data_IF_305522918142
#
_entry.id   IF_305522918142
#
_cell.length_a   1.000
_cell.length_b   1.000
_cell.length_c   1.000
_cell.angle_alpha   90.00
_cell.angle_beta   90.00
_cell.angle_gamma   90.00
#
_symmetry.space_group_name_H-M   'P 1'
#
loop_
_entity.id
_entity.type
_entity.pdbx_description
1 polymer ?
#
# COMPACT_ATOMS: atom_id res chain seq x y z
N UNK A 1 -15.23 12.45 15.28
CA UNK A 1 -13.90 11.90 14.61
C UNK A 1 -13.99 10.89 13.86
N UNK A 2 -13.85 10.88 12.36
CA UNK A 2 -14.13 10.06 11.14
C UNK A 2 -13.51 8.42 12.05
N UNK A 3 -13.55 7.69 11.70
CA UNK A 3 -13.11 6.35 12.40
C UNK A 3 -11.55 6.18 10.73
N UNK A 4 -11.35 7.12 9.94
CA UNK A 4 -10.62 6.85 9.14
C UNK A 4 -9.30 8.39 9.53
N UNK A 5 -9.15 8.95 10.50
CA UNK A 5 -7.85 8.99 11.34
C UNK A 5 -7.05 8.28 11.14
N UNK A 6 -7.21 7.34 12.04
CA UNK A 6 -6.29 6.28 11.88
C UNK A 6 -6.08 5.12 10.91
N UNK A 7 -5.15 5.03 10.63
CA UNK A 7 -4.72 3.99 9.65
C UNK A 7 -4.14 3.06 10.37
N UNK A 8 -4.99 2.02 11.05
CA UNK A 8 -4.48 0.51 11.49
C UNK A 8 -5.85 -0.43 11.72
N UNK A 9 -5.66 -1.27 12.65
CA UNK A 9 -7.06 -2.14 12.94
C UNK A 9 -8.03 -1.75 13.34
N UNK A 10 -8.27 -0.68 13.80
CA UNK A 10 -9.62 0.23 14.56
C UNK A 10 -10.05 0.63 13.33
N UNK A 11 -9.88 0.97 12.13
CA UNK A 11 -9.89 1.26 10.80
C UNK A 11 -10.89 -0.07 10.36
N UNK A 12 -10.64 -0.89 10.16
CA UNK A 12 -10.95 -2.39 9.01
C UNK A 12 -12.57 -2.85 9.39
N UNK A 13 -13.24 -2.59 10.50
CA UNK A 13 -14.87 -2.68 10.94
C UNK A 13 -15.41 -1.76 9.85
N UNK A 14 -15.10 -0.49 9.71
CA UNK A 14 -15.34 0.43 8.95
C UNK A 14 -15.43 0.24 7.83
N UNK A 15 -14.28 -0.02 7.25
CA UNK A 15 -13.70 -0.71 5.93
C UNK A 15 -14.74 -1.82 5.28
N UNK A 16 -14.76 -2.98 6.34
CA UNK A 16 -15.45 -3.96 6.09
C UNK A 16 -16.93 -3.40 5.70
N UNK A 17 -17.77 -2.42 6.09
CA UNK A 17 -19.00 -1.98 6.38
C UNK A 17 -18.81 -1.38 4.97
N UNK A 18 -18.76 -0.71 4.54
CA UNK A 18 -18.15 0.27 3.17
C UNK A 18 -17.63 -1.22 1.98
N UNK A 19 -17.22 -2.02 2.13
CA UNK A 19 -17.14 -2.88 1.45
C UNK A 19 -18.81 -3.74 1.14
N UNK A 20 -19.15 -4.27 2.15
CA UNK A 20 -20.52 -4.91 1.96
C UNK A 20 -21.53 -4.06 1.78
N UNK A 21 -21.85 -2.48 1.79
CA UNK A 21 -22.10 -1.69 0.97
C UNK A 21 -21.61 -1.78 -0.24
N UNK A 22 -20.81 -1.47 -0.95
CA UNK A 22 -20.88 -1.43 -2.40
C UNK A 22 -21.31 -2.57 -3.12
N UNK A 23 -20.91 -4.12 -2.73
CA UNK A 23 -21.77 -5.45 -2.89
C UNK A 23 -23.33 -5.35 -2.86
N UNK A 24 -23.75 -4.62 -2.04
CA UNK A 24 -25.30 -4.63 -2.18
C UNK A 24 -25.68 -3.52 -3.20
N UNK A 25 -24.81 -2.84 -3.16
CA UNK A 25 -25.21 -1.54 -4.97
C UNK A 25 -24.91 -1.74 -5.72
N UNK A 26 -23.82 -2.80 -6.24
CA UNK A 26 -23.42 -3.73 -7.48
C UNK A 26 -24.81 -4.79 -7.32
N UNK A 27 -25.44 -5.33 -6.39
CA UNK A 27 -26.15 -6.05 -7.08
C UNK A 27 -27.59 -5.34 -7.06
N UNK A 28 -27.93 -4.60 -6.62
CA UNK A 28 -29.02 -3.82 -6.56
C UNK A 28 -29.28 -2.93 -7.54
N UNK A 29 -27.58 -2.51 -8.53
CA UNK A 29 -27.53 -1.77 -10.20
C UNK A 29 -27.67 -3.29 -11.16
N UNK A 30 -27.84 -4.13 -11.10
CA UNK A 30 -28.02 -5.44 -11.58
C UNK A 30 -26.72 -6.63 -11.75
N UNK A 31 -25.99 -6.00 -11.03
CA UNK A 31 -24.69 -7.39 -11.27
C UNK A 31 -25.12 -8.89 -10.70
N UNK A 32 -24.59 -9.61 -12.02
CA UNK A 32 -24.77 -11.33 -11.70
C UNK A 32 -23.62 -11.24 -10.57
N UNK A 33 -22.35 -10.77 -10.78
CA UNK A 33 -21.58 -10.96 -9.19
C UNK A 33 -20.45 -10.05 -9.29
N UNK A 34 -19.49 -9.44 -8.17
CA UNK A 34 -18.89 -8.38 -7.88
C UNK A 34 -18.00 -8.75 -6.60
N UNK A 35 -16.88 -8.18 -7.16
CA UNK A 35 -15.72 -7.94 -6.14
C UNK A 35 -15.26 -6.64 -5.41
N UNK A 36 -14.91 -6.62 -4.49
CA UNK A 36 -14.51 -4.93 -4.06
C UNK A 36 -13.54 -5.23 -3.16
N UNK A 37 -12.25 -4.50 -3.16
CA UNK A 37 -11.25 -3.92 -2.77
C UNK A 37 -11.40 -2.53 -2.28
N UNK A 38 -11.22 -2.31 -0.68
CA UNK A 38 -10.85 -1.06 -0.16
C UNK A 38 -9.19 -1.31 0.38
N UNK A 39 -8.89 0.01 -0.09
CA UNK A 39 -7.84 0.18 0.60
C UNK A 39 -7.26 1.60 1.51
N UNK A 40 -6.55 1.03 2.24
CA UNK A 40 -6.63 3.11 3.60
C UNK A 40 -4.95 2.94 3.79
N UNK A 41 -3.93 3.73 3.29
CA UNK A 41 -2.56 3.77 3.52
C UNK A 41 -2.18 5.16 4.23
N UNK A 42 -1.07 5.21 4.57
CA UNK A 42 -0.44 6.33 5.39
C UNK A 42 0.96 5.81 5.23
N UNK A 43 1.45 6.97 4.61
CA UNK A 43 3.53 6.71 4.66
C UNK A 43 3.85 8.18 5.25
N UNK A 44 5.00 7.89 5.85
CA UNK A 44 6.55 8.73 5.52
C UNK A 44 7.34 8.44 4.82
N UNK A 45 7.66 9.28 4.23
CA UNK A 45 9.29 8.94 3.25
C UNK A 45 10.53 10.40 3.64
N UNK A 46 11.77 10.01 3.91
CA UNK A 46 12.44 11.00 4.11
C UNK A 46 13.67 10.90 2.95
N UNK A 47 14.34 11.62 2.32
CA UNK A 47 15.26 11.12 1.39
C UNK A 47 16.79 12.36 1.86
N UNK A 48 17.52 11.98 2.43
CA UNK A 48 18.77 12.52 2.50
C UNK A 48 20.00 12.19 1.21
N UNK A 49 20.34 13.19 1.12
CA UNK A 49 21.63 13.18 0.18
C UNK A 49 22.59 14.65 0.32
N UNK A 50 24.08 14.05 0.41
CA UNK A 50 25.45 14.65 0.74
C UNK A 50 25.17 15.99 1.91
N UNK A 51 24.44 15.18 3.07
CA UNK A 51 24.33 15.16 4.03
C UNK A 51 22.96 16.60 4.63
N UNK A 52 22.42 16.72 3.03
CA UNK A 52 20.94 17.56 3.55
C UNK A 52 20.19 17.03 3.31
N UNK A 53 18.47 17.25 3.79
CA UNK A 53 17.80 16.67 3.25
C UNK A 53 17.02 16.92 1.75
N UNK A 54 16.93 16.34 1.23
CA UNK A 54 16.10 16.20 0.12
C UNK A 54 14.91 16.84 0.17
N UNK A 55 14.08 15.74 0.25
CA UNK A 55 12.34 15.23 0.86
C UNK A 55 11.95 15.10 1.82
N UNK A 56 10.88 15.26 2.44
CA UNK A 56 10.34 14.62 3.80
C UNK A 56 8.70 14.28 3.00
N UNK A 57 8.09 13.40 2.77
CA UNK A 57 6.79 13.42 2.20
C UNK A 57 6.26 12.37 3.14
N UNK A 58 4.41 13.23 3.45
CA UNK A 58 3.96 12.61 4.19
C UNK A 58 2.72 11.97 2.89
N UNK A 59 2.58 10.83 2.74
CA UNK A 59 0.96 10.76 1.97
C UNK A 59 -0.14 10.31 3.07
N UNK A 60 -1.19 9.71 2.28
CA UNK A 60 -2.23 9.18 3.04
C UNK A 60 -3.34 8.74 1.75
N UNK A 61 -3.12 7.37 1.60
CA UNK A 61 -4.58 7.33 0.65
C UNK A 61 -5.68 6.28 0.49
N UNK A 62 -6.82 6.22 -0.09
CA UNK A 62 -7.64 5.80 0.02
C UNK A 62 -8.36 5.12 -1.09
N UNK A 63 -8.62 4.09 -0.98
CA UNK A 63 -8.82 3.42 -2.80
C UNK A 63 -10.21 2.47 -2.66
N UNK A 64 -10.88 2.80 -3.86
CA UNK A 64 -11.79 1.63 -4.15
C UNK A 64 -11.54 1.11 -5.17
N UNK A 65 -11.56 -0.21 -5.05
CA UNK A 65 -11.98 -1.27 -6.42
C UNK A 65 -12.70 -1.82 -6.83
N UNK A 66 -13.85 -1.46 -8.00
CA UNK A 66 -14.64 -2.22 -8.09
C UNK A 66 -14.75 -3.08 -8.96
N UNK A 67 -14.86 -4.06 -9.37
CA UNK A 67 -15.08 -5.55 -10.04
C UNK A 67 -16.42 -5.77 -10.36
N UNK A 68 -17.02 -5.78 -11.09
CA UNK A 68 -18.61 -6.50 -11.62
C UNK A 68 -18.53 -7.14 -12.67
N UNK A 69 -19.65 -8.10 -12.67
CA UNK A 69 -19.71 -9.62 -13.89
C UNK A 69 -21.10 -9.31 -14.00
N UNK A 70 -21.38 -9.45 -15.33
CA UNK A 70 -22.65 -9.18 -16.28
C UNK A 70 -22.77 -10.74 -16.87
N UNK A 71 -23.29 -12.08 -16.35
CA UNK A 71 -22.75 -13.07 -16.56
C UNK A 71 -21.43 -13.19 -16.62
N UNK A 72 -20.60 -13.24 -18.10
CA UNK A 72 -19.29 -13.68 -18.33
C UNK A 72 -18.78 -12.66 -19.21
N UNK A 73 -19.37 -11.32 -18.44
CA UNK A 73 -18.65 -10.01 -18.78
C UNK A 73 -17.99 -9.02 -17.95
N UNK A 74 -16.92 -8.48 -17.66
CA UNK A 74 -16.51 -8.01 -17.22
C UNK A 74 -15.84 -6.73 -17.25
N UNK A 75 -16.43 -5.41 -15.77
CA UNK A 75 -15.93 -4.25 -16.04
C UNK A 75 -15.85 -4.13 -14.62
N UNK A 76 -14.48 -2.83 -14.41
CA UNK A 76 -14.10 -2.51 -13.35
C UNK A 76 -13.91 -0.88 -13.28
N UNK A 77 -13.95 -0.28 -12.21
CA UNK A 77 -13.83 1.13 -11.98
C UNK A 77 -12.67 1.05 -10.43
N UNK A 78 -12.62 2.63 -10.50
CA UNK A 78 -11.98 2.86 -8.94
C UNK A 78 -12.18 3.84 -8.93
N UNK A 79 -11.99 4.56 -7.36
CA UNK A 79 -12.39 5.66 -6.92
C UNK A 79 -11.50 6.07 -5.71
N UNK A 80 -10.80 7.30 -5.35
CA UNK A 80 -10.72 7.69 -3.99
C UNK A 80 -11.51 8.32 -3.26
N UNK A 81 -12.86 8.37 -3.88
CA UNK A 81 -13.54 9.16 -3.01
C UNK A 81 -14.82 8.22 -2.02
N UNK A 82 -14.96 8.30 -0.66
CA UNK A 82 -15.55 7.38 -0.03
C UNK A 82 -17.74 7.91 0.22
N UNK A 83 -17.63 9.10 -0.75
CA UNK A 83 -19.01 9.38 -0.40
C UNK A 83 -19.92 8.34 -0.78
N UNK A 84 -21.33 8.50 -0.62
CA UNK A 84 -22.15 7.17 -1.43
C UNK A 84 -22.50 7.54 -2.72
N UNK A 85 -22.51 8.69 -3.28
CA UNK A 85 -22.88 9.28 -4.69
C UNK A 85 -21.56 8.63 -5.35
N UNK A 86 -20.35 8.57 -5.11
CA UNK A 86 -19.14 8.85 -5.93
C UNK A 86 -18.80 7.22 -5.66
N UNK A 87 -19.55 6.31 -4.86
CA UNK A 87 -19.08 5.47 -4.83
C UNK A 87 -20.42 4.65 -6.04
N UNK A 88 -21.64 4.77 -5.84
CA UNK A 88 -22.98 4.42 -6.83
C UNK A 88 -22.59 5.27 -8.49
N UNK A 89 -21.74 6.12 -8.35
CA UNK A 89 -21.35 6.22 -9.99
C UNK A 89 -20.27 5.33 -10.24
N UNK A 90 -19.07 5.03 -9.57
CA UNK A 90 -18.09 4.23 -9.82
C UNK A 90 -18.59 2.61 -10.33
N UNK A 91 -19.37 2.51 -9.29
CA UNK A 91 -20.48 0.72 -9.86
C UNK A 91 -21.22 0.96 -10.72
N UNK A 92 -22.05 2.22 -11.19
CA UNK A 92 -22.43 2.57 -12.88
C UNK A 92 -21.49 2.49 -13.16
N UNK A 93 -20.25 2.71 -13.59
CA UNK A 93 -19.03 2.95 -14.70
C UNK A 93 -18.64 1.76 -14.56
N UNK A 94 -18.57 0.99 -13.60
CA UNK A 94 -17.94 -0.53 -13.76
C UNK A 94 -19.23 -1.63 -14.30
N UNK A 95 -20.30 -0.88 -14.00
CA UNK A 95 -21.62 -1.94 -14.93
C UNK A 95 -21.38 -1.70 -16.39
N UNK A 96 -21.23 -0.29 -16.51
CA UNK A 96 -21.99 0.08 -18.02
C UNK A 96 -20.75 -0.47 -18.97
N UNK A 97 -19.00 -0.36 -18.62
CA UNK A 97 -18.13 -1.79 -18.63
C UNK A 97 -18.49 -2.95 -18.90
N UNK A 98 -18.64 -3.76 -18.32
CA UNK A 98 -19.22 -4.94 -18.11
C UNK A 98 -19.84 -5.20 -19.44
N UNK A 99 -21.40 -4.51 -19.05
CA UNK A 99 -22.28 -4.59 -20.26
C UNK A 99 -21.51 -4.55 -21.72
N UNK A 100 -20.92 -3.42 -22.27
CA UNK A 100 -20.27 -3.34 -23.57
C UNK A 100 -18.90 -4.33 -23.52
N UNK A 101 -18.31 -4.90 -22.55
CA UNK A 101 -17.54 -5.78 -22.84
C UNK A 101 -17.49 -7.14 -23.73
N UNK A 102 -16.58 -7.62 -24.20
CA UNK A 102 -16.95 -9.22 -24.62
C UNK A 102 -16.87 -10.28 -23.67
N UNK A 103 -17.89 -11.34 -23.79
CA UNK A 103 -17.77 -12.61 -22.91
C UNK A 103 -16.59 -13.09 -23.35
N UNK A 104 -16.06 -13.87 -21.90
CA UNK A 104 -14.38 -14.51 -21.70
C UNK A 104 -15.46 -15.45 -20.85
N UNK A 105 -15.39 -16.76 -21.30
CA UNK A 105 -16.10 -17.94 -20.45
C UNK A 105 -14.95 -18.59 -19.22
N UNK A 106 -14.05 -17.44 -19.03
CA UNK A 106 -13.24 -17.58 -17.87
C UNK A 106 -13.32 -16.52 -16.68
N UNK A 107 -14.25 -15.68 -17.62
CA UNK A 107 -14.46 -14.08 -16.66
C UNK A 107 -15.50 -14.17 -15.19
N UNK A 108 -14.97 -14.58 -13.82
CA UNK A 108 -15.72 -14.58 -13.03
C UNK A 108 -15.27 -14.66 -11.44
N UNK A 109 -15.98 -14.49 -10.42
CA UNK A 109 -15.44 -14.77 -9.71
C UNK A 109 -15.18 -16.80 -9.42
N UNK A 110 -14.53 -16.66 -8.46
CA UNK A 110 -13.81 -17.99 -8.07
C UNK A 110 -14.95 -18.68 -7.37
N UNK A 111 -15.15 -20.12 -7.56
CA UNK A 111 -16.17 -20.53 -7.07
C UNK A 111 -16.76 -20.61 -5.58
N UNK A 112 -17.86 -20.96 -5.03
CA UNK A 112 -17.75 -19.80 -3.37
C UNK A 112 -17.33 -21.05 -2.40
N UNK A 113 -17.48 -22.18 -3.05
CA UNK A 113 -16.73 -23.57 -2.61
C UNK A 113 -15.11 -23.23 -2.21
N UNK A 114 -14.47 -22.41 -2.66
CA UNK A 114 -13.53 -22.33 -2.86
C UNK A 114 -12.65 -20.57 -2.05
N UNK A 115 -13.85 -20.57 -1.23
CA UNK A 115 -13.56 -19.07 -0.25
C UNK A 115 -13.37 -19.71 0.98
N UNK A 116 -11.95 -18.86 1.67
CA UNK A 116 -11.33 -18.95 2.74
C UNK A 116 -12.96 -19.02 3.81
N UNK A 117 -12.21 -20.21 5.14
CA UNK A 117 -13.41 -20.41 6.19
C UNK A 117 -12.95 -19.22 7.31
N UNK A 118 -11.41 -19.92 7.39
CA UNK A 118 -10.36 -18.85 8.50
C UNK A 118 -9.50 -18.36 8.26
N UNK A 119 -9.67 -17.16 8.75
CA UNK A 119 -8.60 -15.93 8.03
C UNK A 119 -7.45 -16.29 9.07
N UNK A 120 -6.30 -16.59 9.15
CA UNK A 120 -5.34 -16.61 10.15
C UNK A 120 -4.77 -15.31 10.52
N UNK A 121 -4.52 -15.11 11.75
CA UNK A 121 -3.29 -13.80 12.32
C UNK A 121 -1.88 -13.79 11.89
N UNK A 122 -1.64 -13.11 10.90
CA UNK A 122 -0.23 -12.95 9.66
C UNK A 122 0.59 -11.61 10.78
N UNK A 123 0.20 -11.83 11.76
CA UNK A 123 1.34 -10.66 12.48
C UNK A 123 2.05 -9.98 11.78
N UNK A 124 0.97 -9.03 10.99
CA UNK A 124 1.57 -7.83 10.10
C UNK A 124 1.82 -6.48 10.48
N UNK A 125 1.14 -6.18 11.40
CA UNK A 125 1.01 -4.93 12.02
C UNK A 125 1.71 -4.69 13.30
N UNK A 126 2.96 -3.94 12.98
CA UNK A 126 3.80 -3.76 14.02
C UNK A 126 4.07 -2.09 13.43
N UNK A 127 2.93 -0.91 14.15
CA UNK A 127 3.31 0.72 13.59
C UNK A 127 4.95 1.13 14.64
N UNK A 128 5.90 1.98 13.39
CA UNK A 128 6.83 2.68 13.89
C UNK A 128 6.36 4.05 13.82
N UNK A 129 6.39 4.62 14.72
CA UNK A 129 5.50 5.93 14.59
C UNK A 129 7.11 7.00 14.83
N UNK A 130 7.64 7.14 14.05
CA UNK A 130 8.82 8.24 14.16
C UNK A 130 8.24 9.73 13.45
N UNK A 131 8.79 10.63 14.15
CA UNK A 131 8.66 11.78 13.63
C UNK A 131 9.42 12.26 12.23
N UNK A 132 9.09 13.58 11.91
CA UNK A 132 9.82 13.75 10.39
C UNK A 132 11.50 13.91 10.86
N UNK A 133 11.36 14.50 11.74
CA UNK A 133 12.94 15.05 12.23
C UNK A 133 13.75 13.42 12.56
N UNK A 134 13.12 12.10 13.23
CA UNK A 134 14.00 11.34 13.63
C UNK A 134 13.89 10.36 12.32
N UNK A 135 12.79 10.53 11.26
CA UNK A 135 13.17 10.05 10.01
C UNK A 135 14.84 10.62 9.56
N UNK A 136 14.67 12.10 9.38
CA UNK A 136 16.00 12.69 8.91
C UNK A 136 17.39 12.21 9.60
N UNK A 137 17.13 12.15 10.97
CA UNK A 137 18.47 11.75 11.56
C UNK A 137 18.66 10.28 11.59
N UNK A 138 17.94 9.34 11.09
CA UNK A 138 18.48 8.22 10.95
C UNK A 138 19.24 7.80 9.49
N UNK A 139 17.98 8.70 8.55
CA UNK A 139 18.73 8.88 6.83
C UNK A 139 20.38 9.22 7.17
N UNK A 140 20.74 10.58 8.00
CA UNK A 140 21.59 10.78 7.87
C UNK A 140 22.84 10.27 8.36
N UNK A 141 22.49 9.36 9.29
CA UNK A 141 23.24 7.99 10.43
C UNK A 141 23.74 7.41 9.43
N UNK A 142 22.83 6.62 9.04
CA UNK A 142 22.68 5.80 7.79
C UNK A 142 23.74 6.26 6.76
N UNK A 143 23.44 7.13 5.90
CA UNK A 143 24.55 8.06 5.05
C UNK A 143 26.10 8.47 5.60
N UNK A 144 26.26 9.21 6.61
CA UNK A 144 27.27 9.22 7.37
C UNK A 144 28.08 7.90 7.43
N UNK A 145 27.55 6.62 8.11
CA UNK A 145 28.37 5.63 8.24
C UNK A 145 29.20 5.40 6.57
N UNK A 146 28.09 5.13 5.80
CA UNK A 146 28.47 4.52 4.20
C UNK A 146 29.77 5.40 3.83
N UNK A 147 29.26 6.45 4.39
CA UNK A 147 30.68 7.48 3.18
C UNK A 147 32.15 7.57 4.39
N UNK A 148 31.97 7.02 6.01
CA UNK A 148 33.05 6.88 6.29
C UNK A 148 33.81 5.19 6.23
N UNK A 149 32.98 4.45 5.48
CA UNK A 149 33.10 3.08 5.26
C UNK A 149 34.65 2.60 4.52
N UNK A 150 34.32 3.90 3.21
CA UNK A 150 36.02 3.82 2.30
C UNK A 150 35.91 5.20 2.08
N UNK A 151 37.31 5.98 2.13
CA UNK A 151 37.30 6.99 1.10
C UNK A 151 37.52 7.38 -0.34
N UNK A 152 37.07 5.90 -1.39
CA UNK A 152 36.36 5.98 -2.16
C UNK A 152 35.23 6.30 -2.93
N UNK A 153 34.04 6.47 -1.49
CA UNK A 153 33.13 7.11 -1.19
C UNK A 153 32.70 8.37 -1.46
N UNK A 154 32.62 9.06 -2.49
CA UNK A 154 32.56 10.10 -3.10
C UNK A 154 31.93 11.06 -3.23
N UNK A 155 30.09 10.52 -3.45
CA UNK A 155 29.11 10.85 -3.57
C UNK A 155 27.98 9.98 -2.79
N UNK A 156 26.76 10.40 -3.02
CA UNK A 156 25.88 9.69 -2.93
C UNK A 156 23.92 9.94 -3.54
N UNK A 157 23.80 8.97 -4.25
CA UNK A 157 22.72 9.11 -5.15
C UNK A 157 21.49 9.33 -4.17
N UNK A 158 21.39 8.39 -2.93
CA UNK A 158 20.36 9.31 -1.83
C UNK A 158 20.36 8.33 -0.65
N UNK A 159 20.04 8.80 0.26
CA UNK A 159 19.78 7.51 1.52
C UNK A 159 18.22 7.80 2.00
N UNK A 160 17.96 7.14 1.39
CA UNK A 160 15.88 6.75 2.20
C UNK A 160 15.22 6.30 3.46
N UNK A 161 14.38 6.50 3.87
CA UNK A 161 13.94 6.08 4.66
C UNK A 161 12.65 6.17 4.80
N UNK A 162 11.79 4.63 5.05
CA UNK A 162 10.32 5.01 4.52
C UNK A 162 9.68 4.09 5.46
N UNK A 163 8.52 4.60 5.97
CA UNK A 163 7.65 4.07 7.25
C UNK A 163 6.48 3.90 6.78
N UNK A 164 5.72 2.52 6.43
CA UNK A 164 4.08 2.69 6.10
C UNK A 164 3.24 1.89 7.08
N UNK A 165 1.82 2.40 7.13
CA UNK A 165 0.98 1.91 7.46
C UNK A 165 -0.19 1.53 6.83
N UNK A 166 -1.13 0.41 6.86
CA UNK A 166 -2.28 0.50 5.33
C UNK A 166 -3.31 -0.82 5.93
N UNK A 167 -4.34 -0.49 5.90
CA UNK A 167 -5.36 -1.65 6.06
C UNK A 167 -6.08 -1.67 4.45
N UNK A 168 -5.91 -2.98 4.42
CA UNK A 168 -6.88 -3.73 3.12
C UNK A 168 -8.15 -4.54 3.38
N UNK A 169 -9.10 -4.67 2.67
CA UNK A 169 -10.65 -5.46 2.97
C UNK A 169 -10.45 -5.93 1.28
N UNK A 170 -11.25 -6.80 1.42
CA UNK A 170 -11.62 -7.58 0.07
C UNK A 170 -12.93 -8.22 0.48
N UNK A 171 -14.02 -8.06 -0.12
CA UNK A 171 -14.91 -8.93 -0.33
C UNK A 171 -15.79 -8.92 -1.45
N UNK A 172 -16.58 -10.43 -1.64
CA UNK A 172 -17.34 -10.23 -3.19
C UNK A 172 -18.50 -10.96 -2.68
N UNK A 173 -19.59 -10.58 -3.93
CA UNK A 173 -20.90 -11.44 -3.83
C UNK A 173 -20.99 -12.94 -3.28
N UNK A 174 -20.07 -13.95 -3.05
CA UNK A 174 -20.39 -15.50 -2.61
C UNK A 174 -20.54 -15.08 -0.68
N UNK A 175 -20.56 -13.75 -0.39
CA UNK A 175 -20.49 -13.61 0.69
C UNK A 175 -19.23 -13.22 1.88
N UNK A 176 -18.13 -13.60 1.31
CA UNK A 176 -16.60 -13.65 1.54
C UNK A 176 -16.51 -12.00 1.66
N UNK A 177 -16.08 -11.51 3.08
CA UNK A 177 -15.07 -10.52 3.73
C UNK A 177 -13.98 -10.78 4.24
N UNK A 178 -12.58 -10.13 3.74
CA UNK A 178 -11.43 -10.68 4.65
C UNK A 178 -10.79 -9.40 4.65
N UNK A 179 -9.64 -9.21 5.85
CA UNK A 179 -9.02 -8.01 5.76
C UNK A 179 -7.94 -7.99 6.97
N UNK A 180 -7.04 -7.36 6.50
CA UNK A 180 -6.32 -7.31 7.26
C UNK A 180 -5.03 -5.81 7.50
N UNK A 181 -4.53 -5.51 8.82
CA UNK A 181 -4.01 -4.02 8.71
C UNK A 181 -2.33 -4.77 8.42
N UNK A 182 -1.44 -3.91 8.24
CA UNK A 182 0.07 -3.92 7.56
C UNK A 182 0.76 -3.06 7.73
N UNK A 183 2.38 -3.34 8.20
CA UNK A 183 3.52 -1.93 8.54
C UNK A 183 4.54 -3.00 7.00
N UNK A 184 4.90 -1.58 7.13
CA UNK A 184 5.91 -1.72 6.26
C UNK A 184 7.08 -0.60 6.28
N UNK A 185 8.30 -1.00 6.64
CA UNK A 185 9.55 -0.45 6.84
C UNK A 185 10.72 -0.29 6.27
N UNK A 186 11.27 0.21 5.80
CA UNK A 186 12.79 0.04 4.61
C UNK A 186 13.68 1.20 4.92
N UNK A 187 14.92 0.83 5.09
CA UNK A 187 15.56 1.98 4.86
C UNK A 187 17.21 1.10 3.95
N UNK A 188 17.30 2.36 2.79
CA UNK A 188 18.42 1.98 1.66
C UNK A 188 19.45 2.65 1.59
N UNK A 189 20.47 2.71 1.19
CA UNK A 189 21.59 3.45 1.05
C UNK A 189 22.10 3.22 -0.48
N UNK A 190 22.27 4.06 -1.31
CA UNK A 190 23.12 4.56 -2.43
C UNK A 190 23.98 5.35 -2.58
N UNK A 191 25.41 4.62 -3.13
CA UNK A 191 26.75 5.29 -2.75
C UNK A 191 27.27 5.48 -4.25
N UNK A 192 27.82 6.17 -4.46
CA UNK A 192 28.88 6.52 -5.50
C UNK A 192 30.33 6.57 -5.42
N UNK A 193 30.96 5.74 -5.83
CA UNK A 193 32.74 5.57 -5.60
C UNK A 193 33.01 6.10 -6.87
N UNK A 194 34.66 6.86 -6.35
CA UNK A 194 35.03 7.04 -7.60
C UNK A 194 36.97 6.66 -7.25
N UNK A 195 37.58 6.25 -8.06
CA UNK A 195 38.83 5.51 -8.22
C UNK A 195 39.25 6.28 -9.52
N UNK A 196 40.30 6.97 -10.12
CA UNK A 196 41.24 6.60 -11.32
C UNK A 196 40.07 7.60 -12.57
N UNK A 197 39.20 8.01 -12.05
CA UNK A 197 38.07 8.73 -13.05
C UNK A 197 37.09 7.81 -13.16
N UNK A 198 37.09 6.79 -12.12
CA UNK A 198 36.14 5.80 -13.08
C UNK A 198 35.07 5.42 -11.60
N UNK A 199 34.07 5.81 -12.05
CA UNK A 199 32.48 5.40 -10.84
C UNK A 199 32.10 4.23 -11.02
N UNK A 200 31.53 3.81 -9.91
CA UNK A 200 30.73 2.74 -9.55
C UNK A 200 29.85 3.44 -8.45
N UNK A 201 28.48 2.50 -8.69
CA UNK A 201 27.22 3.00 -8.44
C UNK A 201 26.67 1.78 -7.89
N UNK A 202 26.27 1.91 -6.24
CA UNK A 202 25.90 0.62 -5.74
C UNK A 202 24.99 0.80 -4.87
N UNK A 203 24.18 0.29 -4.16
CA UNK A 203 23.23 0.49 -3.30
C UNK A 203 23.21 -1.12 -2.09
N UNK A 204 22.64 -0.33 -1.20
CA UNK A 204 21.84 -1.94 -0.26
C UNK A 204 20.53 -1.48 0.58
N UNK A 205 19.65 -1.77 1.22
CA UNK A 205 18.21 -1.78 1.51
C UNK A 205 18.19 -2.72 2.49
N UNK A 206 17.42 -2.25 3.70
CA UNK A 206 16.44 -3.15 4.47
C UNK A 206 15.17 -3.30 4.24
N UNK A 207 14.63 -4.02 4.59
CA UNK A 207 12.98 -4.03 4.75
C UNK A 207 12.47 -5.31 6.02
N UNK A 208 11.77 -4.81 6.66
CA UNK A 208 11.00 -5.40 7.52
C UNK A 208 9.72 -4.88 8.54
N UNK A 209 8.70 -5.68 8.88
CA UNK A 209 7.36 -4.95 9.44
C UNK A 209 7.34 -4.27 10.85
N UNK A 210 9.02 -4.86 11.60
CA UNK A 210 9.17 -4.60 13.07
C UNK A 210 9.96 -3.24 12.33
N UNK A 211 9.87 -2.01 12.67
CA UNK A 211 11.17 -0.78 12.47
C UNK A 211 12.17 -1.28 13.51
N UNK A 212 12.04 -1.84 14.28
CA UNK A 212 13.04 -1.88 15.29
C UNK A 212 13.87 -3.16 15.21
N UNK A 213 13.60 -4.15 14.19
CA UNK A 213 14.23 -4.92 13.35
C UNK A 213 15.25 -4.68 12.06
N UNK A 214 14.80 -3.33 11.33
CA UNK A 214 16.02 -3.29 10.22
C UNK A 214 17.06 -3.40 10.48
N UNK A 215 17.99 -3.12 9.87
CA UNK A 215 19.98 -3.33 10.14
C UNK A 215 19.98 -1.52 10.90
N UNK A 216 21.05 -1.78 11.25
CA UNK A 216 21.75 -0.27 12.34
C UNK A 216 22.33 0.53 10.46
N UNK A 217 22.67 1.50 10.85
CA UNK A 217 22.95 2.68 9.91
C UNK A 217 24.20 1.91 9.29
N UNK A 218 24.80 1.22 10.15
CA UNK A 218 26.14 0.33 9.52
C UNK A 218 25.82 -0.59 9.13
N UNK A 219 24.65 -1.25 8.97
CA UNK A 219 24.36 -2.00 8.08
C UNK A 219 23.72 -1.83 7.39
N UNK A 220 23.49 -1.08 6.74
CA UNK A 220 22.70 -0.80 5.11
C UNK A 220 23.87 0.17 4.60
#
# INVERSE_FOLDING_TARGET
MSALEHVGPEALPTLQEQVEQIIAEARRQGASACEVAVSLEQGLSTTVRQREVETVEFNRDQGFGITLYVGQRKGSASTSASGAEAIRETVAAALAIAEHASEDAFSGLAGAGLMAREMADLDLYHPWNLTPEQSVELALECEAAAFAADSRISNADGTSLSTHRGCRVYGNSHGFVGSYASTRHSLSCVMIAERDGQMQRDYWYDVNRQGELLADAAGV
#
